data_IF_302113899745
#
_entry.id   IF_302113899745
#
_cell.length_a   1.000
_cell.length_b   1.000
_cell.length_c   1.000
_cell.angle_alpha   90.00
_cell.angle_beta   90.00
_cell.angle_gamma   90.00
#
_symmetry.space_group_name_H-M   'P 1'
#
loop_
_entity.id
_entity.type
_entity.pdbx_description
1 polymer ?
#
# COMPACT_ATOMS: atom_id res chain seq x y z
N UNK A 1 20.42 -28.31 43.83
CA UNK A 1 20.30 -27.85 42.60
C UNK A 1 19.09 -27.50 42.11
N UNK A 2 18.15 -26.60 42.07
CA UNK A 2 16.48 -26.69 41.47
C UNK A 2 16.67 -25.95 40.44
N UNK A 3 16.60 -26.46 39.32
CA UNK A 3 16.34 -25.18 38.27
C UNK A 3 15.20 -24.46 38.41
N UNK A 4 14.91 -23.00 38.55
CA UNK A 4 13.63 -22.39 38.14
C UNK A 4 13.69 -22.71 36.96
N UNK A 5 13.19 -23.76 36.53
CA UNK A 5 12.34 -23.77 34.85
C UNK A 5 11.99 -22.09 34.60
N UNK A 6 12.34 -20.98 34.23
CA UNK A 6 11.16 -19.83 34.10
C UNK A 6 10.11 -20.47 32.98
N UNK A 7 9.07 -20.76 33.81
CA UNK A 7 8.06 -20.37 32.93
C UNK A 7 7.54 -20.40 31.33
N UNK A 8 7.98 -20.93 30.23
CA UNK A 8 7.73 -20.41 28.96
C UNK A 8 6.82 -19.57 28.76
N UNK A 9 5.44 -19.92 29.25
CA UNK A 9 4.42 -18.67 28.78
C UNK A 9 4.58 -16.99 29.93
N UNK A 10 5.16 -17.16 30.67
CA UNK A 10 5.56 -16.30 31.40
C UNK A 10 6.82 -15.40 30.77
N UNK A 11 7.82 -16.11 30.34
CA UNK A 11 8.80 -15.61 29.03
C UNK A 11 7.99 -14.93 28.27
N UNK A 12 6.97 -15.65 27.12
CA UNK A 12 6.52 -15.07 26.67
C UNK A 12 5.68 -13.88 26.73
N UNK A 13 4.90 -13.71 27.96
CA UNK A 13 4.62 -13.12 28.21
C UNK A 13 5.21 -11.43 28.78
N UNK A 14 6.39 -12.06 29.08
CA UNK A 14 7.32 -10.65 29.61
C UNK A 14 8.05 -10.28 28.29
N UNK A 15 8.27 -11.34 27.33
CA UNK A 15 8.62 -10.54 26.13
C UNK A 15 7.76 -9.62 25.28
N UNK A 16 6.39 -9.92 25.66
CA UNK A 16 5.74 -8.75 24.88
C UNK A 16 5.18 -7.75 25.83
N UNK A 17 5.06 -7.86 26.95
CA UNK A 17 5.77 -6.30 28.12
C UNK A 17 6.60 -5.66 27.38
N UNK A 18 7.77 -6.34 27.58
CA UNK A 18 9.17 -5.28 27.01
C UNK A 18 9.11 -4.96 26.19
N UNK A 19 8.07 -5.54 24.41
CA UNK A 19 8.01 -4.60 23.46
C UNK A 19 7.24 -3.64 23.85
N UNK A 20 6.67 -3.28 24.30
CA UNK A 20 5.75 -1.55 24.90
C UNK A 20 6.65 -0.68 25.52
N UNK A 21 7.79 -0.73 25.57
CA UNK A 21 8.64 0.32 26.43
C UNK A 21 8.10 0.91 27.19
N UNK A 22 9.26 1.88 27.76
CA UNK A 22 8.58 3.57 28.73
C UNK A 22 7.94 4.59 27.50
N UNK A 23 6.80 4.69 27.75
CA UNK A 23 6.38 6.24 26.89
C UNK A 23 6.58 6.98 27.46
N UNK A 24 7.86 7.82 26.93
CA UNK A 24 8.39 8.68 26.58
C UNK A 24 8.16 9.54 25.22
N UNK A 25 7.01 10.57 25.02
CA UNK A 25 6.90 11.01 23.98
C UNK A 25 7.19 9.88 22.32
N UNK A 26 5.96 9.19 22.12
CA UNK A 26 6.16 8.54 21.14
C UNK A 26 5.23 9.31 20.24
N UNK A 27 5.67 10.09 19.32
CA UNK A 27 4.89 10.16 18.35
C UNK A 27 4.42 9.14 17.46
N UNK A 28 3.47 8.18 17.21
CA UNK A 28 3.04 6.71 17.00
C UNK A 28 3.64 6.94 15.61
N UNK A 29 4.56 5.73 15.46
CA UNK A 29 5.09 5.98 14.23
C UNK A 29 4.76 5.47 12.86
N UNK A 30 3.14 5.21 13.06
CA UNK A 30 2.21 5.15 12.09
C UNK A 30 1.12 6.31 11.80
N UNK A 31 0.73 6.29 10.64
CA UNK A 31 -0.56 7.55 10.45
C UNK A 31 -1.44 6.88 9.56
N UNK A 32 -1.20 5.56 9.25
CA UNK A 32 -2.45 4.88 8.31
C UNK A 32 -2.96 3.90 9.33
N UNK A 33 -4.63 3.89 9.08
CA UNK A 33 -4.92 2.95 10.18
C UNK A 33 -6.17 2.43 9.52
N UNK A 34 -6.46 1.14 9.77
CA UNK A 34 -7.68 0.77 9.33
C UNK A 34 -9.04 1.39 10.15
N UNK A 35 -10.05 1.29 9.64
CA UNK A 35 -11.23 2.26 10.07
C UNK A 35 -12.04 0.94 11.36
N UNK A 36 -11.77 1.06 12.56
CA UNK A 36 -12.70 0.13 13.23
C UNK A 36 -13.77 -0.76 12.70
N UNK A 37 -13.82 -1.99 13.11
CA UNK A 37 -15.23 -2.69 12.12
C UNK A 37 -16.61 -2.03 12.84
N UNK A 38 -16.85 -1.60 13.81
CA UNK A 38 -18.01 -0.83 14.75
C UNK A 38 -18.09 0.23 13.86
N UNK A 39 -17.44 1.17 12.82
CA UNK A 39 -17.31 2.22 12.19
C UNK A 39 -17.86 1.64 11.20
N UNK A 40 -16.99 1.10 10.76
CA UNK A 40 -16.99 -0.06 9.68
C UNK A 40 -18.61 0.03 8.76
N UNK A 41 -18.72 -1.32 9.77
CA UNK A 41 -20.10 -1.32 9.37
C UNK A 41 -21.90 -0.45 9.26
N UNK A 42 -21.73 0.67 10.15
CA UNK A 42 -22.46 1.74 9.77
C UNK A 42 -22.53 2.40 8.38
N UNK A 43 -21.20 2.52 8.22
CA UNK A 43 -21.56 2.71 6.10
C UNK A 43 -20.34 1.99 5.35
N UNK A 44 -20.45 0.61 5.17
CA UNK A 44 -19.02 0.15 4.56
C UNK A 44 -18.77 0.85 3.37
N UNK A 45 -19.76 1.44 2.43
CA UNK A 45 -19.24 2.01 1.66
C UNK A 45 -18.23 3.10 1.26
N UNK A 46 -18.16 3.29 2.79
CA UNK A 46 -17.31 4.84 2.68
C UNK A 46 -16.16 4.34 2.88
N UNK A 47 -15.81 2.74 3.43
CA UNK A 47 -14.64 2.46 3.93
C UNK A 47 -13.91 1.34 3.08
N UNK A 48 -15.01 0.87 2.23
CA UNK A 48 -14.53 -0.28 1.14
C UNK A 48 -14.22 0.15 0.10
N UNK A 49 -13.20 0.32 -0.80
CA UNK A 49 -13.03 0.86 -2.60
C UNK A 49 -13.70 -0.12 -3.16
N UNK A 50 -13.65 0.80 -4.17
CA UNK A 50 -14.84 0.55 -5.45
C UNK A 50 -14.70 -0.78 -6.14
N UNK A 51 -13.20 -0.10 -6.95
CA UNK A 51 -12.35 -0.23 -7.93
C UNK A 51 -10.76 -0.22 -7.69
N UNK A 52 -10.75 0.21 -6.82
CA UNK A 52 -9.11 0.94 -6.78
C UNK A 52 -8.63 0.23 -5.26
N UNK A 53 -7.80 -0.71 -5.00
CA UNK A 53 -6.70 -0.75 -4.07
C UNK A 53 -5.12 -0.06 -3.84
N UNK A 54 -5.60 0.96 -3.16
CA UNK A 54 -4.18 1.68 -2.84
C UNK A 54 -3.35 1.17 -1.17
N UNK A 55 -2.52 0.58 -1.10
CA UNK A 55 -1.76 0.38 -0.48
C UNK A 55 -2.15 -1.27 0.14
N UNK A 56 -1.47 -1.55 1.14
CA UNK A 56 -1.96 -2.98 1.83
C UNK A 56 -2.72 -3.31 2.13
N UNK A 57 -3.64 -2.45 2.40
CA UNK A 57 -4.87 -2.80 3.75
C UNK A 57 -6.35 -3.31 2.80
N UNK A 58 -6.15 -3.13 1.43
CA UNK A 58 -7.61 -3.81 0.03
C UNK A 58 -6.44 -4.74 -0.89
N UNK A 59 -5.64 -4.38 -1.09
CA UNK A 59 -4.28 -5.51 -1.79
C UNK A 59 -5.00 -6.88 -1.72
N UNK A 60 -5.11 -7.49 -2.96
CA UNK A 60 -5.28 -8.42 -3.14
C UNK A 60 -6.84 -9.16 -2.90
N UNK A 61 -7.84 -8.09 -3.07
CA UNK A 61 -9.22 -8.80 -2.71
C UNK A 61 -9.65 -8.58 -4.38
N UNK A 62 -10.45 -9.49 -4.62
CA UNK A 62 -10.73 -9.99 -6.01
C UNK A 62 -11.64 -9.36 -6.78
N UNK A 63 -12.22 -8.54 -5.96
CA UNK A 63 -13.24 -7.45 -6.42
C UNK A 63 -12.28 -6.48 -7.04
N UNK A 64 -11.09 -6.00 -6.22
CA UNK A 64 -10.22 -5.14 -7.17
C UNK A 64 -9.14 -5.49 -8.37
N UNK A 65 -9.15 -6.81 -8.32
CA UNK A 65 -8.11 -6.86 -8.92
C UNK A 65 -8.03 -6.46 -11.10
N UNK A 66 -9.41 -6.14 -11.49
CA UNK A 66 -9.59 -5.46 -12.53
C UNK A 66 -8.69 -3.87 -12.61
N UNK A 67 -8.95 -3.61 -11.42
CA UNK A 67 -7.51 -2.39 -11.42
C UNK A 67 -6.48 -2.75 -11.54
N UNK A 68 -6.02 -3.61 -10.47
CA UNK A 68 -4.56 -3.96 -10.07
C UNK A 68 -3.93 -4.38 -11.94
N UNK A 69 -4.58 -5.13 -12.76
CA UNK A 69 -3.73 -5.30 -13.58
C UNK A 69 -3.75 -3.99 -14.60
N UNK A 70 -4.47 -2.98 -14.37
CA UNK A 70 -4.73 -1.31 -15.02
C UNK A 70 -3.01 -1.19 -14.78
N UNK A 71 -2.83 -0.60 -13.41
CA UNK A 71 -2.20 0.01 -12.96
C UNK A 71 -0.56 -0.26 -13.82
N UNK A 72 -0.31 -1.81 -14.08
CA UNK A 72 0.37 -2.13 -14.78
C UNK A 72 0.82 -1.15 -16.15
N UNK A 73 -0.62 -1.11 -16.77
CA UNK A 73 -0.32 0.37 -18.13
C UNK A 73 0.12 1.74 -17.32
N UNK A 74 -0.40 1.95 -16.87
CA UNK A 74 0.16 2.86 -16.18
C UNK A 74 1.71 3.66 -15.62
N UNK A 75 1.97 2.33 -14.88
CA UNK A 75 3.85 1.77 -14.80
C UNK A 75 4.52 2.28 -16.03
N UNK A 76 4.09 1.56 -17.34
CA UNK A 76 4.56 1.36 -18.33
C UNK A 76 4.39 2.86 -19.18
N UNK A 77 3.29 3.55 -19.08
CA UNK A 77 3.06 4.84 -19.43
C UNK A 77 4.03 6.06 -18.74
N UNK A 78 4.13 5.83 -17.79
CA UNK A 78 5.10 6.31 -16.80
C UNK A 78 6.52 6.60 -17.05
N UNK A 79 6.66 5.42 -17.57
CA UNK A 79 8.37 4.72 -17.67
C UNK A 79 8.08 5.80 -18.84
N UNK A 80 7.93 5.28 -20.04
CA UNK A 80 7.52 5.85 -21.66
C UNK A 80 7.34 7.15 -22.00
N UNK A 81 7.03 7.86 -20.48
CA UNK A 81 7.39 9.57 -20.43
C UNK A 81 8.27 9.94 -19.89
N UNK A 82 9.23 9.23 -18.92
CA UNK A 82 10.37 9.75 -18.43
C UNK A 82 11.58 9.14 -19.60
N UNK A 83 11.30 8.12 -20.74
CA UNK A 83 12.40 7.96 -21.45
C UNK A 83 11.67 7.41 -22.24
N UNK A 84 13.02 7.10 -23.54
CA UNK A 84 12.36 6.67 -24.90
C UNK A 84 11.76 5.52 -25.36
N UNK A 85 12.12 4.47 -24.29
CA UNK A 85 11.64 3.16 -23.85
C UNK A 85 11.81 2.54 -22.46
N UNK A 86 10.53 1.91 -22.16
CA UNK A 86 10.91 1.00 -20.89
C UNK A 86 11.95 0.24 -21.21
N UNK A 87 12.82 -0.13 -19.73
CA UNK A 87 13.85 -1.38 -19.67
C UNK A 87 13.93 -1.70 -18.62
N UNK A 88 14.79 -2.74 -18.62
CA UNK A 88 14.82 -3.85 -17.46
C UNK A 88 15.56 -2.60 -16.22
N UNK A 89 16.22 -2.02 -16.38
CA UNK A 89 16.82 -0.92 -15.67
C UNK A 89 16.16 0.03 -15.04
N UNK A 90 14.98 0.41 -15.57
CA UNK A 90 14.11 1.72 -14.96
C UNK A 90 13.31 1.14 -14.13
N UNK A 91 12.48 -0.23 -14.35
CA UNK A 91 12.04 -1.00 -13.26
C UNK A 91 12.86 -1.17 -12.36
N UNK A 92 14.07 -1.88 -12.45
CA UNK A 92 14.92 -1.79 -11.25
C UNK A 92 15.10 -1.07 -10.37
N UNK A 93 15.36 0.52 -11.23
CA UNK A 93 15.51 1.76 -10.62
C UNK A 93 14.40 1.81 -9.48
N UNK A 94 12.88 1.81 -9.98
CA UNK A 94 11.60 1.88 -9.65
C UNK A 94 11.54 0.94 -8.07
N UNK A 95 12.30 -0.27 -8.07
CA UNK A 95 12.00 -1.33 -7.12
C UNK A 95 13.20 -1.02 -5.90
N UNK A 96 14.12 -0.46 -6.49
CA UNK A 96 15.03 0.09 -5.57
C UNK A 96 15.08 1.12 -4.69
N UNK A 97 14.21 1.98 -5.39
CA UNK A 97 13.90 3.80 -4.41
C UNK A 97 12.91 3.19 -3.76
N UNK A 98 11.88 1.45 -4.10
CA UNK A 98 10.92 1.45 -2.70
C UNK A 98 11.34 0.41 -1.78
N UNK A 99 12.49 -0.55 -2.11
CA UNK A 99 13.03 -1.22 -1.22
C UNK A 99 13.98 -0.60 0.00
N UNK A 100 14.89 0.57 -0.58
CA UNK A 100 15.63 1.24 0.75
C UNK A 100 14.41 2.07 1.17
N UNK A 101 13.42 2.04 1.03
CA UNK A 101 12.26 3.11 1.81
C UNK A 101 11.61 1.63 2.48
N UNK A 102 11.11 0.63 2.38
CA UNK A 102 10.37 -0.05 2.93
C UNK A 102 9.94 -0.14 4.51
N UNK A 103 10.79 -0.13 5.21
CA UNK A 103 10.93 -0.68 6.21
C UNK A 103 10.45 0.81 7.14
N UNK A 104 10.30 2.01 6.51
CA UNK A 104 9.89 3.06 7.01
C UNK A 104 8.66 3.57 6.63
N UNK A 105 8.14 3.06 4.92
CA UNK A 105 6.75 2.80 4.59
C UNK A 105 6.08 1.64 5.49
N UNK A 106 6.59 0.45 5.90
CA UNK A 106 5.71 -0.34 6.40
C UNK A 106 5.32 0.24 7.88
N UNK A 107 5.98 1.09 8.30
CA UNK A 107 5.94 1.77 9.83
C UNK A 107 5.12 2.39 10.14
N UNK A 108 4.42 3.03 8.95
CA UNK A 108 3.38 3.85 8.92
C UNK A 108 1.99 3.83 8.97
N UNK A 109 2.06 2.04 8.80
CA UNK A 109 0.47 1.27 8.73
C UNK A 109 0.79 0.98 10.45
N UNK A 110 -0.34 1.23 11.32
CA UNK A 110 -1.23 0.59 12.46
C UNK A 110 -0.85 -0.97 12.54
N UNK A 111 -1.34 -1.96 11.44
CA UNK A 111 -1.38 -2.93 11.54
C UNK A 111 0.17 -3.78 10.95
N UNK A 112 0.84 -4.95 11.31
CA UNK A 112 1.47 -6.05 10.60
C UNK A 112 0.85 -5.73 9.15
N UNK A 113 2.09 -5.78 8.30
CA UNK A 113 1.69 -5.92 6.37
C UNK A 113 2.13 -7.53 6.44
N UNK A 114 1.17 -8.21 6.19
CA UNK A 114 1.41 -9.66 5.71
C UNK A 114 1.85 -9.96 4.32
N UNK A 115 2.21 -8.97 3.67
CA UNK A 115 3.18 -9.25 2.11
C UNK A 115 5.04 -9.46 2.24
N UNK A 116 5.10 -10.21 1.64
CA UNK A 116 6.72 -10.43 1.54
C UNK A 116 7.33 -9.48 1.17
N UNK A 117 8.99 -8.58 1.01
CA UNK A 117 8.94 -8.08 0.77
C UNK A 117 9.32 -7.34 -0.76
N UNK A 118 9.56 -8.27 -1.44
CA UNK A 118 9.09 -8.43 -2.94
C UNK A 118 7.83 -7.87 -3.51
N UNK A 119 6.91 -8.63 -3.24
CA UNK A 119 5.09 -8.36 -2.95
C UNK A 119 4.82 -6.82 -2.68
N UNK A 120 5.36 -6.71 -1.53
CA UNK A 120 5.18 -5.43 -1.18
C UNK A 120 5.95 -4.46 -2.07
N UNK A 121 6.96 -4.53 -2.38
CA UNK A 121 7.78 -3.46 -3.36
C UNK A 121 6.97 -3.74 -4.58
N UNK A 122 6.83 -4.62 -5.26
CA UNK A 122 5.91 -4.51 -6.46
C UNK A 122 4.36 -4.10 -6.58
N UNK A 123 3.63 -3.99 -5.06
CA UNK A 123 2.40 -2.95 -4.62
C UNK A 123 2.82 -1.76 -4.71
N UNK A 124 3.58 -1.16 -3.98
CA UNK A 124 3.95 0.34 -3.98
C UNK A 124 4.23 1.12 -5.13
N UNK A 125 5.35 0.47 -6.06
CA UNK A 125 5.75 0.70 -7.60
C UNK A 125 4.39 1.02 -7.79
N UNK A 126 3.48 -0.10 -8.45
CA UNK A 126 2.47 -0.03 -9.14
C UNK A 126 1.56 1.12 -8.56
N UNK A 127 1.19 1.14 -7.10
CA UNK A 127 0.32 2.15 -6.58
C UNK A 127 1.02 3.26 -6.57
N UNK A 128 2.58 4.02 -6.33
CA UNK A 128 2.85 4.74 -6.66
C UNK A 128 2.94 5.59 -8.29
N UNK A 129 3.57 4.64 -9.29
CA UNK A 129 3.11 4.84 -10.27
C UNK A 129 1.67 5.48 -11.02
N UNK A 130 0.73 4.52 -10.73
CA UNK A 130 -0.82 4.70 -10.74
C UNK A 130 -1.29 6.29 -10.30
N UNK A 131 -0.89 6.80 -8.95
CA UNK A 131 -1.12 7.74 -8.67
C UNK A 131 -0.29 8.80 -9.54
N UNK A 132 1.09 8.72 -9.71
CA UNK A 132 1.62 10.02 -10.59
C UNK A 132 1.34 9.89 -12.24
N UNK A 133 1.13 9.23 -12.50
CA UNK A 133 0.81 9.06 -13.88
C UNK A 133 -0.62 9.91 -13.94
N UNK A 134 -2.08 9.50 -12.95
CA UNK A 134 -3.34 9.79 -13.24
C UNK A 134 -2.88 11.26 -13.00
N UNK A 135 -2.29 11.98 -11.86
CA UNK A 135 -1.64 13.38 -11.75
C UNK A 135 -0.99 13.89 -12.94
N UNK A 136 0.05 13.58 -13.54
CA UNK A 136 0.50 13.77 -14.79
C UNK A 136 -0.69 13.92 -16.27
N UNK A 137 -1.40 13.17 -16.16
CA UNK A 137 -2.66 13.26 -16.84
C UNK A 137 -3.46 14.44 -16.80
N UNK A 138 -3.96 14.03 -15.44
CA UNK A 138 -4.94 14.82 -15.04
C UNK A 138 -4.29 16.70 -15.51
N UNK A 139 -3.04 17.00 -15.71
CA UNK A 139 -2.41 18.11 -15.85
C UNK A 139 -2.35 18.42 -17.28
N UNK A 140 -1.91 17.34 -18.15
CA UNK A 140 -2.08 17.65 -19.63
C UNK A 140 -2.91 17.82 -20.16
N UNK A 141 -4.43 17.21 -19.66
CA UNK A 141 -5.59 17.30 -20.29
C UNK A 141 -5.83 16.34 -20.79
N UNK A 142 -4.68 15.00 -20.72
CA UNK A 142 -5.04 13.59 -21.69
C UNK A 142 -6.08 12.93 -21.24
N UNK A 143 -7.39 12.97 -21.35
CA UNK A 143 -8.25 12.16 -21.56
C UNK A 143 -8.24 11.06 -22.41
N UNK A 144 -6.96 10.54 -22.93
CA UNK A 144 -6.85 9.73 -24.10
C UNK A 144 -6.69 8.76 -23.49
N UNK A 145 -6.66 8.11 -22.14
CA UNK A 145 -6.79 6.51 -21.88
C UNK A 145 -8.08 6.41 -22.07
N UNK A 146 -8.22 4.99 -22.57
CA UNK A 146 -9.85 4.23 -22.80
C UNK A 146 -10.30 3.86 -21.87
N UNK A 147 -9.84 4.00 -20.39
CA UNK A 147 -10.27 3.09 -19.46
C UNK A 147 -10.95 4.84 -18.31
N UNK A 148 -10.44 5.55 -18.54
CA UNK A 148 -10.79 6.80 -18.36
C UNK A 148 -12.02 7.61 -19.02
N UNK A 149 -12.18 7.16 -20.04
CA UNK A 149 -13.09 7.70 -21.25
C UNK A 149 -14.38 7.11 -20.44
N UNK A 150 -14.36 6.09 -19.67
CA UNK A 150 -15.82 5.09 -19.45
C UNK A 150 -16.08 5.74 -18.26
N UNK A 151 -17.57 6.82 -18.60
CA UNK A 151 -17.44 7.42 -17.62
C UNK A 151 -17.78 6.96 -16.13
N UNK A 152 -18.00 6.13 -15.84
CA UNK A 152 -18.52 5.49 -14.65
C UNK A 152 -17.12 5.01 -13.84
N UNK A 153 -16.11 4.51 -14.61
CA UNK A 153 -14.94 4.37 -14.24
C UNK A 153 -13.84 5.76 -13.50
N UNK A 154 -14.13 6.61 -14.37
CA UNK A 154 -13.55 8.18 -14.38
C UNK A 154 -14.35 8.51 -12.27
N UNK A 155 -15.57 8.30 -12.80
CA UNK A 155 -16.45 8.78 -11.21
C UNK A 155 -16.31 7.56 -10.28
N UNK A 156 -15.77 6.49 -10.12
CA UNK A 156 -15.33 5.10 -9.23
C UNK A 156 -13.93 5.67 -8.74
N UNK A 157 -13.26 6.32 -9.34
CA UNK A 157 -11.52 6.60 -9.36
C UNK A 157 -11.54 7.85 -8.88
N UNK A 158 -12.50 8.68 -8.77
CA UNK A 158 -12.69 9.89 -7.43
C UNK A 158 -13.38 9.86 -6.22
N UNK A 159 -14.36 8.30 -6.67
CA UNK A 159 -14.84 8.11 -5.42
C UNK A 159 -13.92 7.31 -3.83
N UNK A 160 -13.32 6.83 -4.65
CA UNK A 160 -12.10 5.42 -3.96
C UNK A 160 -10.98 6.97 -3.85
#
# INVERSE_FOLDING_TARGET
MWEVTEDPFVCAMMEKLRSYGPTGTLEDPYSIHRVPPNIREGDPGSYEPQILSIGPYHHGNPKLQAMEDHKWGFLHNLLLRKHQNYSTQAVEECIEVVRRSEARARSYYSEPIGLGTDDFARMMVLDGCFVLELFFRFRDGEQRDPLLKVGWVSTLVRRD
#
